data_IF_743318017866
#
_entry.id   IF_743318017866
#
_cell.length_a   1.000
_cell.length_b   1.000
_cell.length_c   1.000
_cell.angle_alpha   90.00
_cell.angle_beta   90.00
_cell.angle_gamma   90.00
#
_symmetry.space_group_name_H-M   'P 1'
#
loop_
_entity.id
_entity.type
_entity.pdbx_description
1 polymer ?
#
# COMPACT_ATOMS: atom_id res chain seq x y z
N UNK A 1 1.56 6.57 12.15
CA UNK A 1 0.91 5.75 11.00
C UNK A 1 0.33 7.26 10.57
N UNK A 2 0.96 7.93 9.37
CA UNK A 2 0.16 8.90 8.77
C UNK A 2 -0.65 8.87 7.87
N UNK A 3 -2.09 9.62 7.52
CA UNK A 3 -2.92 9.96 6.67
C UNK A 3 -2.47 10.81 5.70
N UNK A 4 -1.83 10.61 4.23
CA UNK A 4 -1.04 11.87 4.20
C UNK A 4 -2.34 12.99 3.26
N UNK A 5 -1.60 14.53 3.49
CA UNK A 5 -2.54 15.26 2.89
C UNK A 5 -2.43 15.18 1.42
N UNK A 6 -3.48 15.81 0.88
CA UNK A 6 -3.80 15.37 -0.66
C UNK A 6 -2.53 15.97 -1.54
N UNK A 7 -1.69 17.40 -0.87
CA UNK A 7 -0.98 17.89 -1.40
C UNK A 7 0.30 16.46 -1.78
N UNK A 8 0.97 15.62 -1.17
CA UNK A 8 1.44 14.50 -0.69
C UNK A 8 1.15 13.37 -1.61
N UNK A 9 0.02 13.55 -2.03
CA UNK A 9 -0.47 12.08 -2.80
C UNK A 9 0.39 11.86 -3.87
N UNK A 10 0.84 11.17 -4.74
CA UNK A 10 0.90 10.70 -5.77
C UNK A 10 -0.05 10.67 -7.11
N UNK A 11 0.47 11.38 -8.17
CA UNK A 11 -1.08 11.44 -9.24
C UNK A 11 -1.81 10.10 -9.72
N UNK A 12 -1.35 8.72 -8.93
CA UNK A 12 -2.81 7.41 -8.97
C UNK A 12 -3.54 7.34 -7.71
N UNK A 13 -2.58 7.92 -6.67
CA UNK A 13 -3.12 7.76 -5.11
C UNK A 13 -4.60 8.54 -4.66
N UNK A 14 -5.52 8.13 -4.45
CA UNK A 14 -6.90 8.32 -3.70
C UNK A 14 -6.58 8.75 -2.33
N UNK A 15 -6.10 7.45 -1.89
CA UNK A 15 -5.57 8.26 -0.38
C UNK A 15 -4.54 7.03 -0.20
N UNK A 16 -3.61 7.60 0.67
CA UNK A 16 -2.08 7.10 1.23
C UNK A 16 -1.81 7.05 2.86
N UNK A 17 -1.36 5.98 2.94
CA UNK A 17 -1.17 5.94 4.34
C UNK A 17 0.39 5.39 4.93
N UNK A 18 1.52 6.30 5.27
CA UNK A 18 2.85 6.25 5.45
C UNK A 18 2.53 5.84 7.20
N UNK A 19 3.81 4.50 6.90
CA UNK A 19 4.08 3.97 8.27
C UNK A 19 5.72 4.26 8.49
N UNK A 20 5.83 5.27 9.33
CA UNK A 20 7.34 5.65 9.80
C UNK A 20 7.69 5.05 11.67
N UNK A 21 8.57 4.94 11.55
CA UNK A 21 9.83 4.27 12.34
C UNK A 21 10.49 5.56 13.31
N UNK A 22 10.39 5.33 14.39
CA UNK A 22 11.30 6.46 15.19
C UNK A 22 13.02 5.82 14.56
N UNK A 23 13.91 6.88 14.23
CA UNK A 23 14.86 6.65 13.90
C UNK A 23 16.15 7.58 15.03
N UNK A 24 16.33 6.83 16.34
CA UNK A 24 16.80 7.61 17.26
C UNK A 24 18.07 8.62 17.04
N UNK A 25 19.19 8.27 15.98
CA UNK A 25 20.19 8.78 15.40
C UNK A 25 20.33 9.73 14.37
N UNK A 26 18.62 9.98 13.60
CA UNK A 26 18.18 11.00 13.15
C UNK A 26 17.44 11.98 14.17
N UNK A 27 16.70 11.73 15.46
CA UNK A 27 16.30 12.82 15.78
C UNK A 27 14.69 12.35 15.65
N UNK A 28 14.00 11.64 14.71
CA UNK A 28 13.02 11.80 14.43
C UNK A 28 12.42 10.76 13.70
N UNK A 29 11.26 10.65 13.26
CA UNK A 29 10.68 9.22 12.17
C UNK A 29 11.28 9.30 11.09
N UNK A 30 11.06 8.69 10.63
CA UNK A 30 11.54 8.61 8.78
C UNK A 30 10.48 7.07 8.70
N UNK A 31 9.76 7.57 6.95
CA UNK A 31 9.19 6.57 6.48
C UNK A 31 9.68 5.00 6.05
N UNK A 32 9.23 4.04 6.51
CA UNK A 32 9.32 3.11 6.19
C UNK A 32 8.48 1.87 5.46
N UNK A 33 7.31 2.31 5.08
CA UNK A 33 6.04 1.70 4.33
C UNK A 33 5.42 2.66 4.43
N UNK A 34 4.86 2.47 2.95
CA UNK A 34 3.51 3.65 1.99
C UNK A 34 2.55 2.38 1.71
N UNK A 35 1.17 2.85 2.14
CA UNK A 35 0.03 1.57 1.27
C UNK A 35 -1.02 2.85 0.46
N UNK A 36 -1.40 2.45 -0.37
CA UNK A 36 -2.04 3.67 -1.63
C UNK A 36 -3.27 2.45 -2.16
N UNK A 37 -4.55 4.03 -1.88
CA UNK A 37 -5.70 3.15 -2.64
C UNK A 37 -5.77 4.03 -4.08
N UNK A 38 -5.38 3.10 -5.16
CA UNK A 38 -5.61 4.00 -6.51
C UNK A 38 -6.80 4.06 -7.22
N UNK A 39 -7.94 3.39 -6.62
CA UNK A 39 -9.16 3.10 -7.20
C UNK A 39 -8.98 2.82 -8.53
N UNK A 40 -10.11 3.13 -9.75
CA UNK A 40 -9.77 2.34 -10.81
C UNK A 40 -8.92 3.52 -11.95
N UNK A 41 -8.05 4.28 -11.24
CA UNK A 41 -6.61 5.26 -11.54
C UNK A 41 -5.82 4.43 -12.91
N UNK A 42 -4.98 3.35 -12.10
CA UNK A 42 -4.13 2.40 -12.61
C UNK A 42 -4.74 1.43 -13.89
N UNK A 43 -6.02 0.68 -13.50
CA UNK A 43 -7.13 0.27 -14.25
C UNK A 43 -7.79 0.55 -15.51
N UNK A 44 -7.57 1.98 -15.22
CA UNK A 44 -8.25 2.49 -16.86
C UNK A 44 -7.40 2.67 -17.73
N UNK A 45 -6.05 3.16 -17.43
CA UNK A 45 -4.81 2.90 -18.24
C UNK A 45 -4.17 1.80 -18.89
N UNK A 46 -4.04 1.00 -17.67
CA UNK A 46 -3.87 -0.78 -18.20
C UNK A 46 -4.92 -1.57 -18.94
N UNK A 47 -6.44 -0.97 -18.96
CA UNK A 47 -7.44 -1.56 -19.37
C UNK A 47 -8.10 -3.14 -18.82
N UNK A 48 -7.75 -3.26 -17.11
CA UNK A 48 -7.71 -4.25 -16.22
C UNK A 48 -9.68 -3.85 -15.84
N UNK A 49 -10.27 -5.40 -16.01
CA UNK A 49 -11.48 -5.31 -15.97
C UNK A 49 -12.02 -6.48 -15.12
N UNK A 50 -13.13 -6.60 -14.87
CA UNK A 50 -13.42 -7.54 -13.72
C UNK A 50 -15.39 -7.65 -14.45
N UNK A 51 -16.36 -8.58 -14.42
CA UNK A 51 -17.50 -8.89 -14.85
C UNK A 51 -17.92 -9.39 -13.19
N UNK A 52 -19.21 -8.34 -12.46
CA UNK A 52 -19.64 -8.28 -11.62
C UNK A 52 -20.52 -9.66 -11.75
N UNK A 53 -20.62 -10.95 -10.67
CA UNK A 53 -21.58 -11.44 -10.30
C UNK A 53 -22.72 -10.90 -9.83
N UNK A 54 -23.94 -11.40 -10.26
CA UNK A 54 -25.35 -10.85 -10.25
C UNK A 54 -25.34 -10.56 -8.25
N UNK A 55 -24.76 -10.91 -7.68
CA UNK A 55 -24.37 -11.09 -6.43
C UNK A 55 -23.38 -9.34 -6.05
N UNK A 56 -22.77 -9.05 -6.71
CA UNK A 56 -22.10 -7.84 -6.53
C UNK A 56 -21.89 -6.51 -7.16
N UNK A 57 -23.07 -7.04 -7.63
CA UNK A 57 -24.06 -5.42 -8.14
C UNK A 57 -24.36 -4.22 -7.12
N UNK A 58 -24.74 -4.94 -5.91
CA UNK A 58 -25.24 -3.86 -4.64
C UNK A 58 -23.97 -3.61 -3.54
N UNK A 59 -22.81 -4.02 -3.58
CA UNK A 59 -22.04 -3.34 -2.62
C UNK A 59 -21.83 -1.48 -2.55
N UNK A 60 -21.97 -1.06 -1.34
CA UNK A 60 -22.43 0.28 -1.64
C UNK A 60 -21.35 0.72 -1.78
N UNK A 61 -21.81 2.24 -2.42
CA UNK A 61 -20.95 3.34 -2.59
C UNK A 61 -20.33 3.73 -1.05
N UNK A 62 -19.21 4.12 -1.16
CA UNK A 62 -18.06 5.00 -0.19
C UNK A 62 -19.15 5.50 0.63
N UNK A 63 -18.98 5.44 2.51
CA UNK A 63 -19.49 6.24 3.28
C UNK A 63 -18.65 7.55 3.16
N UNK A 64 -19.76 8.60 2.41
CA UNK A 64 -19.25 9.69 2.77
C UNK A 64 -20.71 10.82 2.65
N UNK A 65 -21.25 11.61 3.53
CA UNK A 65 -22.73 11.94 3.35
C UNK A 65 -23.09 12.89 2.33
N UNK A 66 -23.73 12.94 1.73
CA UNK A 66 -24.77 13.51 0.86
C UNK A 66 -24.23 14.79 0.07
N UNK A 67 -24.18 14.66 -1.27
CA UNK A 67 -25.08 15.24 -2.54
C UNK A 67 -25.64 14.47 -3.40
N UNK A 68 -27.23 14.45 -3.32
CA UNK A 68 -27.64 13.33 -4.35
C UNK A 68 -27.10 13.97 -6.08
N UNK A 69 -26.71 13.23 -6.64
CA UNK A 69 -26.96 13.88 -8.47
C UNK A 69 -28.43 13.55 -8.98
N UNK A 70 -28.60 15.54 -9.19
CA UNK A 70 -29.77 15.31 -9.99
C UNK A 70 -29.48 14.22 -11.33
N UNK A 71 -31.25 13.95 -11.18
CA UNK A 71 -31.89 13.05 -12.34
C UNK A 71 -31.86 14.10 -13.48
N UNK A 72 -30.64 13.29 -14.84
CA UNK A 72 -30.93 14.06 -16.01
C UNK A 72 -31.34 13.19 -17.07
N UNK A 73 -32.38 12.85 -17.58
CA UNK A 73 -33.26 11.99 -18.48
C UNK A 73 -32.01 11.88 -19.76
N UNK A 74 -31.64 10.83 -19.91
CA UNK A 74 -31.05 10.30 -21.06
C UNK A 74 -32.28 9.92 -22.16
N UNK A 75 -31.99 10.50 -23.47
CA UNK A 75 -32.68 10.19 -24.53
C UNK A 75 -32.33 8.55 -25.20
N UNK A 76 -33.12 7.50 -25.43
CA UNK A 76 -32.15 6.41 -25.93
C UNK A 76 -31.90 7.43 -27.33
N UNK A 77 -30.54 6.66 -27.89
CA UNK A 77 -30.46 6.57 -29.18
C UNK A 77 -29.08 5.72 -29.22
N UNK A 78 -29.57 4.52 -30.14
CA UNK A 78 -28.40 3.70 -30.65
C UNK A 78 -27.65 3.58 -31.48
N UNK A 79 -26.31 3.30 -31.50
CA UNK A 79 -25.67 2.40 -32.59
C UNK A 79 -25.44 1.00 -32.51
N UNK A 80 -25.86 0.09 -32.85
CA UNK A 80 -25.21 -0.93 -32.92
C UNK A 80 -24.15 -1.56 -33.58
N UNK A 81 -22.92 -1.67 -33.00
CA UNK A 81 -21.73 -2.11 -33.80
C UNK A 81 -21.37 -3.67 -33.24
N UNK A 82 -21.81 -4.47 -34.02
CA UNK A 82 -22.36 -6.18 -33.84
C UNK A 82 -20.37 -6.52 -33.71
N UNK A 83 -20.38 -7.31 -32.73
CA UNK A 83 -19.11 -9.12 -33.15
C UNK A 83 -19.17 -9.09 -31.55
N UNK A 84 -19.85 -11.14 -31.17
CA UNK A 84 -18.86 -11.69 -30.29
C UNK A 84 -19.78 -11.98 -29.24
N UNK A 85 -20.47 -13.24 -28.89
CA UNK A 85 -21.44 -14.07 -28.17
C UNK A 85 -21.10 -14.20 -27.14
N UNK A 86 -21.91 -14.46 -26.05
CA UNK A 86 -21.77 -14.84 -24.43
C UNK A 86 -22.39 -13.86 -23.43
N UNK A 87 -23.48 -13.81 -22.95
CA UNK A 87 -24.32 -13.54 -22.30
C UNK A 87 -23.42 -13.20 -20.93
N UNK A 88 -22.90 -12.03 -20.77
CA UNK A 88 -22.33 -11.26 -19.47
C UNK A 88 -22.40 -10.06 -19.33
N UNK A 89 -22.85 -9.38 -18.40
CA UNK A 89 -23.03 -7.68 -18.17
C UNK A 89 -21.98 -7.18 -18.08
N UNK A 90 -22.29 -5.93 -17.93
CA UNK A 90 -21.15 -4.60 -18.70
C UNK A 90 -20.10 -4.84 -17.57
N UNK A 91 -18.98 -4.78 -18.00
CA UNK A 91 -17.38 -5.23 -17.44
C UNK A 91 -17.12 -3.36 -16.82
N UNK A 92 -16.50 -3.88 -15.76
CA UNK A 92 -16.46 -2.84 -14.93
C UNK A 92 -15.06 -2.56 -14.64
N UNK A 93 -13.93 -1.47 -14.27
CA UNK A 93 -12.54 -0.97 -13.77
C UNK A 93 -12.41 -1.70 -12.37
N UNK A 94 -11.58 -2.46 -12.38
CA UNK A 94 -11.15 -3.19 -11.17
C UNK A 94 -10.28 -2.11 -9.82
N UNK A 95 -10.51 -2.08 -8.80
CA UNK A 95 -9.73 -1.18 -8.13
C UNK A 95 -8.03 -1.51 -7.76
N UNK A 96 -7.13 -0.87 -8.07
CA UNK A 96 -5.73 -1.41 -7.52
C UNK A 96 -5.46 -0.54 -6.34
N UNK A 97 -4.64 -1.79 -5.53
CA UNK A 97 -4.03 -1.33 -4.29
C UNK A 97 -2.29 -1.70 -4.31
N UNK A 98 -1.61 -0.52 -3.82
CA UNK A 98 -0.27 -0.70 -3.57
C UNK A 98 0.46 -0.98 -2.39
N UNK A 99 1.35 -1.43 -1.40
CA UNK A 99 1.83 -0.98 -0.29
C UNK A 99 3.16 -1.83 -0.41
N UNK A 100 3.74 -0.55 0.64
CA UNK A 100 5.26 -1.43 0.31
C UNK A 100 5.04 -2.08 1.95
N UNK A 101 5.86 -3.04 2.28
CA UNK A 101 6.01 -4.29 3.51
C UNK A 101 6.81 -3.77 4.36
N UNK A 102 7.80 -3.28 3.95
CA UNK A 102 8.94 -2.58 4.63
C UNK A 102 10.37 -2.47 3.28
N UNK A 103 10.61 -0.84 3.50
CA UNK A 103 11.51 -0.46 2.82
C UNK A 103 13.31 -1.17 3.62
N UNK A 104 13.61 -2.43 2.87
CA UNK A 104 14.16 -3.19 3.56
C UNK A 104 15.75 -2.28 4.38
N UNK A 105 16.42 -1.57 3.30
CA UNK A 105 17.46 -0.49 3.72
C UNK A 105 17.00 0.16 5.07
N UNK A 106 16.27 1.28 4.96
CA UNK A 106 15.38 1.82 5.99
C UNK A 106 15.09 1.12 7.09
N UNK A 107 14.60 -0.18 7.57
CA UNK A 107 14.35 -1.00 8.35
C UNK A 107 15.69 -1.58 8.55
N UNK A 108 16.67 -1.99 8.48
CA UNK A 108 17.75 -2.37 8.74
C UNK A 108 18.25 -1.35 9.47
N UNK A 109 18.26 0.11 9.31
CA UNK A 109 18.65 1.18 9.75
C UNK A 109 18.06 1.18 10.83
N UNK A 110 16.46 1.60 10.97
CA UNK A 110 15.85 1.58 12.30
C UNK A 110 15.96 0.37 13.68
N UNK A 111 16.20 -1.16 12.61
CA UNK A 111 16.69 -2.29 13.57
C UNK A 111 17.87 -1.88 14.83
N UNK A 112 18.87 -1.54 13.98
CA UNK A 112 19.87 -1.47 14.68
C UNK A 112 20.31 0.17 15.30
N UNK A 113 19.89 1.19 15.21
CA UNK A 113 19.45 2.19 16.29
C UNK A 113 18.20 2.17 17.37
N UNK A 114 17.74 1.11 17.35
CA UNK A 114 16.54 0.99 18.24
C UNK A 114 16.98 -0.34 19.28
N UNK A 115 17.81 -1.13 18.81
CA UNK A 115 18.16 -2.53 19.49
C UNK A 115 19.58 -2.67 20.02
N UNK A 116 20.22 -1.46 19.43
CA UNK A 116 22.04 -1.19 20.09
C UNK A 116 21.68 -1.10 21.44
N UNK A 117 23.05 -1.61 22.12
CA UNK A 117 23.44 -1.69 23.27
C UNK A 117 24.83 -0.81 23.30
N UNK A 118 25.11 -0.80 24.94
CA UNK A 118 26.36 0.65 24.90
C UNK A 118 27.55 0.24 24.83
N UNK A 119 27.99 -1.26 24.69
CA UNK A 119 28.79 -1.99 24.29
C UNK A 119 29.10 -1.87 22.87
N UNK A 120 28.12 -1.36 21.75
CA UNK A 120 27.73 -1.41 20.02
C UNK A 120 27.12 -2.61 19.57
N UNK A 121 27.11 -3.60 20.77
CA UNK A 121 26.07 -4.85 20.27
C UNK A 121 24.59 -4.62 19.60
N UNK A 122 24.12 -5.27 18.73
CA UNK A 122 22.53 -4.87 18.78
C UNK A 122 22.10 -6.34 18.68
N UNK A 123 20.81 -6.03 19.64
CA UNK A 123 19.90 -7.37 20.07
C UNK A 123 19.19 -7.44 18.82
N UNK A 124 18.89 -9.14 18.67
CA UNK A 124 17.93 -9.18 16.95
C UNK A 124 16.83 -9.39 18.00
N UNK A 125 16.18 -9.00 17.21
CA UNK A 125 14.10 -8.74 17.53
C UNK A 125 14.10 -10.65 17.20
N UNK A 126 13.32 -11.32 18.35
CA UNK A 126 12.71 -12.17 18.71
C UNK A 126 11.97 -12.66 16.88
N UNK A 127 11.15 -12.00 16.53
CA UNK A 127 10.95 -12.22 15.16
C UNK A 127 11.94 -12.77 13.78
N UNK A 128 12.81 -11.76 14.37
CA UNK A 128 13.95 -12.31 13.09
C UNK A 128 14.74 -13.59 13.28
N UNK A 129 15.46 -13.94 14.61
CA UNK A 129 15.82 -14.94 15.07
C UNK A 129 15.82 -16.21 14.19
N UNK A 130 14.58 -16.83 14.19
CA UNK A 130 14.24 -17.90 13.43
C UNK A 130 15.21 -18.15 12.10
N UNK A 131 15.16 -16.69 11.43
CA UNK A 131 15.81 -16.20 9.93
C UNK A 131 17.57 -16.17 10.32
N UNK A 132 17.81 -16.06 11.16
CA UNK A 132 19.66 -16.07 11.43
C UNK A 132 20.22 -16.95 11.85
N UNK A 133 19.34 -18.18 12.15
CA UNK A 133 19.93 -19.26 12.55
C UNK A 133 20.34 -19.22 13.91
N UNK A 134 19.30 -18.88 14.94
CA UNK A 134 18.86 -18.50 16.08
C UNK A 134 20.02 -17.62 16.99
N UNK A 135 20.77 -16.35 15.93
CA UNK A 135 21.27 -15.72 16.74
C UNK A 135 20.22 -14.05 17.28
N UNK A 136 20.77 -14.57 18.22
CA UNK A 136 20.67 -13.09 19.34
C UNK A 136 21.15 -11.83 19.60
N UNK A 137 22.43 -11.85 19.15
CA UNK A 137 22.88 -10.69 19.38
C UNK A 137 24.00 -10.64 18.19
N UNK A 138 23.66 -9.10 17.43
CA UNK A 138 24.99 -9.14 16.54
C UNK A 138 25.71 -7.67 17.22
N UNK A 139 27.13 -8.22 16.99
CA UNK A 139 28.59 -7.93 17.62
C UNK A 139 29.37 -7.49 16.65
N UNK A 140 30.28 -6.03 17.58
CA UNK A 140 31.36 -5.74 16.58
C UNK A 140 32.25 -7.07 16.55
N UNK A 141 32.91 -6.85 15.20
CA UNK A 141 34.18 -8.06 15.21
C UNK A 141 34.82 -8.19 16.10
N UNK A 142 35.24 -8.96 16.72
CA UNK A 142 36.35 -9.70 17.50
C UNK A 142 37.80 -8.71 17.18
N UNK A 143 38.11 -7.79 18.33
CA UNK A 143 39.72 -7.35 18.13
C UNK A 143 40.74 -8.27 16.85
N UNK A 144 40.97 -7.33 15.97
CA UNK A 144 42.04 -8.47 15.12
C UNK A 144 42.70 -8.59 16.61
N UNK A 145 43.01 -10.12 16.27
CA UNK A 145 44.42 -10.82 16.63
C UNK A 145 45.83 -10.12 16.31
N UNK A 146 46.68 -9.48 17.05
CA UNK A 146 47.78 -8.65 16.83
C UNK A 146 48.56 -9.67 16.53
#
# INVERSE_FOLDING_TARGET
>A
VLDMPSGDLGAPAYRKFDVEAWMPGLGRYGEISSASNCTDYQARRLNIRYRPSHKDAAAPADDEPGEAPAAKGGKKGGKKGAAGGGGGGKTEFVHTLNATACAVPRMIVAILENFQQEDGSVVVPLALRPYLGGMELIGPPAPAKK
#
